data_IF_936202223460
#
_entry.id   IF_936202223460
#
_cell.length_a   1.000
_cell.length_b   1.000
_cell.length_c   1.000
_cell.angle_alpha   90.00
_cell.angle_beta   90.00
_cell.angle_gamma   90.00
#
_symmetry.space_group_name_H-M   'P 1'
#
loop_
_entity.id
_entity.type
_entity.pdbx_description
1 polymer ?
2 polymer ?
3 water ?
#
loop_
_entity_poly.entity_id
_entity_poly.type
_entity_poly.pdbx_seq_one_letter_code
_entity_poly.pdbx_strand_id
1 'polyribonucleotide' 'GCA(5BU)GGACGCG(5BU)CCA(5BU)GC' ?
#
# COMPACT_ATOMS: atom_id res chain seq x y z
N UNK C 2 1.45 13.90 16.44
CA UNK C 2 0.72 13.51 15.21
C UNK C 2 -0.70 13.08 15.57
N UNK C 3 -1.64 14.02 15.47
CA UNK C 3 -3.05 13.78 15.78
C UNK C 3 -3.62 12.59 15.02
N UNK C 4 -4.74 12.06 15.50
CA UNK C 4 -5.37 10.93 14.85
C UNK C 4 -5.84 11.28 13.45
N UNK C 5 -6.42 12.46 13.30
CA UNK C 5 -6.91 12.92 12.03
C UNK C 5 -5.78 13.04 11.01
N UNK C 6 -4.58 13.30 11.51
CA UNK C 6 -3.43 13.45 10.63
C UNK C 6 -2.93 12.11 10.09
N UNK C 7 -3.08 11.07 10.90
CA UNK C 7 -2.65 9.72 10.52
C UNK C 7 -3.43 9.21 9.33
N UNK C 8 -4.65 9.71 9.18
CA UNK C 8 -5.48 9.31 8.07
C UNK C 8 -5.16 10.23 6.87
N UNK C 9 -4.94 11.51 7.13
CA UNK C 9 -4.64 12.46 6.05
C UNK C 9 -3.33 12.19 5.34
N UNK C 10 -2.36 11.65 6.07
CA UNK C 10 -1.07 11.39 5.47
C UNK C 10 -0.87 10.00 4.89
N UNK C 11 -1.92 9.18 4.89
CA UNK C 11 -1.76 7.84 4.37
C UNK C 11 -1.35 7.84 2.90
N UNK C 12 -2.09 8.57 2.04
CA UNK C 12 -1.69 8.57 0.63
C UNK C 12 -0.24 9.00 0.41
N UNK C 13 0.16 10.10 1.01
CA UNK C 13 1.53 10.54 0.85
C UNK C 13 2.50 9.48 1.36
N UNK C 14 2.15 8.80 2.45
CA UNK C 14 3.03 7.76 2.99
C UNK C 14 3.17 6.57 2.07
N UNK C 15 2.08 6.23 1.38
CA UNK C 15 2.10 5.11 0.45
C UNK C 15 2.86 5.48 -0.81
N UNK C 16 2.77 6.75 -1.20
CA UNK C 16 3.47 7.24 -2.38
C UNK C 16 4.95 7.00 -2.14
N UNK C 17 5.40 7.38 -0.94
CA UNK C 17 6.80 7.19 -0.58
C UNK C 17 7.19 5.73 -0.60
N UNK C 18 6.29 4.87 -0.14
CA UNK C 18 6.57 3.45 -0.11
C UNK C 18 6.69 2.84 -1.50
N UNK C 19 5.87 3.32 -2.41
CA UNK C 19 5.82 2.73 -3.74
C UNK C 19 6.46 3.41 -4.94
N UNK C 20 6.52 4.73 -4.94
CA UNK C 20 7.05 5.46 -6.09
C UNK C 20 8.29 4.87 -6.74
N UNK C 21 9.27 4.48 -5.94
CA UNK C 21 10.49 3.91 -6.49
C UNK C 21 10.20 2.71 -7.38
N UNK C 22 9.64 1.67 -6.77
CA UNK C 22 9.34 0.44 -7.49
C UNK C 22 8.46 0.64 -8.72
N UNK C 23 7.31 1.27 -8.57
CA UNK C 23 6.46 1.43 -9.75
C UNK C 23 6.97 2.54 -10.62
N UNK C 24 8.27 2.79 -10.52
CA UNK C 24 8.90 3.81 -11.32
C UNK C 24 10.09 3.24 -12.08
N UNK C 25 10.50 2.02 -11.75
CA UNK C 25 11.64 1.40 -12.43
C UNK C 25 11.27 1.03 -13.86
N UNK C 26 12.26 0.95 -14.74
CA UNK C 26 12.01 0.62 -16.14
C UNK C 26 12.52 -0.77 -16.52
N UNK C 27 11.93 -1.34 -17.57
CA UNK C 27 12.30 -2.69 -17.99
C UNK C 27 11.95 -2.97 -19.44
N UNK C 28 12.15 -1.97 -20.30
CA UNK C 28 11.86 -2.11 -21.72
C UNK C 28 12.76 -3.17 -22.35
N UNK C 29 13.83 -3.52 -21.65
CA UNK C 29 14.77 -4.50 -22.17
C UNK C 29 14.52 -5.95 -21.79
N UNK C 30 13.44 -6.22 -21.06
CA UNK C 30 13.14 -7.59 -20.65
C UNK C 30 12.33 -8.32 -21.72
N UNK C 31 12.27 -9.66 -21.64
CA UNK C 31 11.51 -10.43 -22.62
C UNK C 31 10.02 -10.14 -22.41
N UNK C 32 9.20 -10.41 -23.41
CA UNK C 32 7.76 -10.15 -23.31
C UNK C 32 7.14 -10.68 -22.01
N UNK C 33 7.31 -11.98 -21.77
CA UNK C 33 6.76 -12.61 -20.58
C UNK C 33 7.11 -11.85 -19.30
N UNK C 34 8.35 -11.41 -19.17
CA UNK C 34 8.76 -10.69 -17.96
C UNK C 34 8.20 -9.28 -17.95
N UNK C 35 8.27 -8.61 -19.10
CA UNK C 35 7.75 -7.25 -19.18
C UNK C 35 6.29 -7.30 -18.76
N UNK C 36 5.60 -8.36 -19.17
CA UNK C 36 4.19 -8.50 -18.84
C UNK C 36 4.00 -8.75 -17.37
N UNK C 37 4.93 -9.47 -16.76
CA UNK C 37 4.78 -9.72 -15.34
C UNK C 37 5.05 -8.47 -14.53
N UNK C 38 5.91 -7.59 -15.04
CA UNK C 38 6.22 -6.37 -14.32
C UNK C 38 5.10 -5.35 -14.47
N UNK C 39 4.41 -5.35 -15.61
CA UNK C 39 3.29 -4.43 -15.80
C UNK C 39 2.24 -4.83 -14.77
N UNK C 40 2.10 -6.13 -14.59
CA UNK C 40 1.15 -6.65 -13.65
C UNK C 40 1.49 -6.09 -12.27
N UNK C 41 2.77 -6.05 -11.93
CA UNK C 41 3.21 -5.51 -10.64
C UNK C 41 2.80 -4.04 -10.57
N UNK C 42 3.05 -3.33 -11.66
CA UNK C 42 2.72 -1.91 -11.72
C UNK C 42 1.23 -1.73 -11.47
N UNK C 43 0.42 -2.56 -12.13
CA UNK C 43 -1.03 -2.50 -11.98
C UNK C 43 -1.44 -2.82 -10.55
N UNK C 44 -0.76 -3.79 -9.95
CA UNK C 44 -1.07 -4.17 -8.57
C UNK C 44 -0.82 -2.99 -7.64
N UNK C 45 0.38 -2.42 -7.74
CA UNK C 45 0.76 -1.29 -6.91
C UNK C 45 -0.16 -0.08 -7.14
N UNK C 46 -0.37 0.27 -8.39
CA UNK C 46 -1.22 1.41 -8.67
C UNK C 46 -2.60 1.22 -8.05
N UNK C 47 -3.11 0.00 -8.09
CA UNK C 47 -4.42 -0.24 -7.52
C UNK C 47 -4.45 -0.12 -6.01
N UNK C 48 -3.43 -0.64 -5.34
CA UNK C 48 -3.41 -0.54 -3.89
C UNK C 48 -3.35 0.95 -3.54
N UNK C 49 -2.57 1.71 -4.31
CA UNK C 49 -2.44 3.14 -4.07
C UNK C 49 -3.78 3.84 -4.22
N UNK C 50 -4.56 3.44 -5.21
CA UNK C 50 -5.87 4.05 -5.42
C UNK C 50 -6.87 3.61 -4.35
N UNK C 51 -6.76 2.37 -3.90
CA UNK C 51 -7.66 1.85 -2.89
C UNK C 51 -7.50 2.60 -1.58
N UNK C 52 -6.26 2.92 -1.24
CA UNK C 52 -6.02 3.65 -0.01
C UNK C 52 -6.57 5.05 -0.14
N UNK C 53 -6.27 5.71 -1.26
CA UNK C 53 -6.76 7.07 -1.44
C UNK C 53 -8.27 7.12 -1.37
N UNK C 54 -8.96 6.18 -2.01
CA UNK C 54 -10.42 6.18 -1.97
C UNK C 54 -10.95 5.94 -0.55
N UNK C 55 -10.28 5.09 0.20
CA UNK C 55 -10.74 4.81 1.57
C UNK C 55 -10.53 6.04 2.43
N UNK C 56 -9.37 6.66 2.28
CA UNK C 56 -9.05 7.86 3.04
C UNK C 56 -10.07 8.93 2.71
N UNK C 57 -10.44 9.03 1.44
CA UNK C 57 -11.43 10.02 1.03
C UNK C 57 -12.76 9.65 1.69
N UNK C 58 -13.16 8.40 1.58
CA UNK C 58 -14.44 7.97 2.15
C UNK C 58 -14.52 8.32 3.64
N UNK C 59 -13.43 8.10 4.35
CA UNK C 59 -13.42 8.43 5.77
C UNK C 59 -13.59 9.94 5.96
N UNK C 60 -12.70 10.70 5.33
CA UNK C 60 -12.72 12.16 5.47
C UNK C 60 -14.03 12.82 5.06
N UNK C 61 -14.87 12.13 4.31
CA UNK C 61 -16.12 12.75 3.89
C UNK C 61 -17.24 12.43 4.87
N UNK C 62 -16.91 11.71 5.93
CA UNK C 62 -17.89 11.32 6.96
C UNK C 62 -17.87 12.26 8.16
N UNK C 63 -18.97 12.99 8.37
CA UNK C 63 -19.00 13.92 9.52
C UNK C 63 -18.60 13.19 10.81
N UNK C 64 -19.20 12.03 11.00
CA UNK C 64 -18.95 11.20 12.17
C UNK C 64 -17.48 10.93 12.44
N UNK C 65 -16.79 10.41 11.43
CA UNK C 65 -15.39 10.08 11.60
C UNK C 65 -14.51 11.30 11.89
N UNK C 66 -14.72 12.37 11.14
CA UNK C 66 -13.91 13.57 11.35
C UNK C 66 -14.18 14.12 12.74
N UNK C 67 -15.45 14.24 13.09
CA UNK C 67 -15.82 14.75 14.42
C UNK C 67 -15.05 13.96 15.49
N UNK C 68 -15.10 12.64 15.42
CA UNK C 68 -14.41 11.84 16.41
C UNK C 68 -12.89 11.91 16.33
N UNK C 69 -12.36 12.01 15.12
CA UNK C 69 -10.93 12.05 14.95
C UNK C 69 -10.24 13.26 15.60
N UNK C 70 -11.00 14.08 16.33
CA UNK C 70 -10.44 15.24 16.96
C UNK C 70 -11.20 15.77 18.18
N UNK C 71 -12.36 15.17 18.45
CA UNK C 71 -13.16 15.58 19.60
C UNK C 71 -14.25 16.60 19.28
N UNK D 2 20.43 1.19 -5.49
CA UNK D 2 19.33 0.20 -5.30
C UNK D 2 19.08 -0.59 -6.58
N UNK D 3 19.37 -1.88 -6.54
CA UNK D 3 19.19 -2.75 -7.70
C UNK D 3 17.73 -3.04 -8.01
N UNK D 4 17.44 -3.32 -9.27
CA UNK D 4 16.08 -3.61 -9.71
C UNK D 4 15.46 -4.70 -8.85
N UNK D 5 16.26 -5.71 -8.49
CA UNK D 5 15.77 -6.80 -7.65
C UNK D 5 15.61 -6.32 -6.21
N UNK D 6 16.40 -5.32 -5.84
CA UNK D 6 16.35 -4.75 -4.50
C UNK D 6 15.02 -4.01 -4.30
N UNK D 7 14.63 -3.22 -5.30
CA UNK D 7 13.38 -2.47 -5.23
C UNK D 7 12.23 -3.40 -4.84
N UNK D 8 12.03 -4.43 -5.65
CA UNK D 8 10.97 -5.39 -5.45
C UNK D 8 11.02 -6.15 -4.13
N UNK D 9 12.21 -6.53 -3.70
CA UNK D 9 12.35 -7.28 -2.45
C UNK D 9 12.03 -6.44 -1.22
N UNK D 10 12.00 -5.13 -1.39
CA UNK D 10 11.74 -4.24 -0.26
C UNK D 10 10.33 -3.65 -0.18
N UNK D 11 9.55 -3.84 -1.24
CA UNK D 11 8.19 -3.31 -1.26
C UNK D 11 7.39 -3.69 -0.03
N UNK D 12 7.29 -5.00 0.25
CA UNK D 12 6.53 -5.39 1.43
C UNK D 12 6.92 -4.65 2.72
N UNK D 13 8.22 -4.58 2.99
CA UNK D 13 8.69 -3.88 4.19
C UNK D 13 8.19 -2.44 4.21
N UNK D 14 8.44 -1.73 3.11
CA UNK D 14 8.03 -0.34 2.98
C UNK D 14 6.53 -0.11 3.17
N UNK D 15 5.71 -0.93 2.52
CA UNK D 15 4.26 -0.78 2.65
C UNK D 15 3.92 -0.86 4.13
N UNK D 16 4.55 -1.81 4.82
CA UNK D 16 4.35 -1.99 6.24
C UNK D 16 4.67 -0.68 6.95
N UNK D 17 5.87 -0.17 6.69
CA UNK D 17 6.28 1.09 7.30
C UNK D 17 5.24 2.18 7.07
N UNK D 18 4.82 2.33 5.83
CA UNK D 18 3.84 3.36 5.47
C UNK D 18 2.53 3.26 6.24
N UNK D 19 2.09 2.03 6.48
CA UNK D 19 0.83 1.80 7.15
C UNK D 19 0.80 1.72 8.67
N UNK D 20 1.89 1.24 9.28
CA UNK D 20 1.96 1.07 10.73
C UNK D 20 1.30 2.15 11.57
N UNK D 21 1.72 3.40 11.41
CA UNK D 21 1.16 4.49 12.18
C UNK D 21 -0.36 4.44 12.22
N UNK D 22 -0.97 4.45 11.05
CA UNK D 22 -2.43 4.44 10.95
C UNK D 22 -3.06 3.22 11.63
N UNK D 23 -2.60 2.03 11.25
CA UNK D 23 -3.14 0.81 11.83
C UNK D 23 -2.96 0.81 13.35
N UNK D 24 -1.75 1.12 13.78
CA UNK D 24 -1.47 1.16 15.21
C UNK D 24 -2.22 2.24 15.96
N UNK D 25 -3.17 2.91 15.30
CA UNK D 25 -3.93 3.95 15.98
C UNK D 25 -4.91 3.33 16.96
N UNK D 26 -5.19 4.06 18.03
CA UNK D 26 -6.10 3.62 19.07
C UNK D 26 -7.42 4.38 19.02
N UNK D 27 -8.52 3.64 18.96
CA UNK D 27 -9.85 4.25 18.94
C UNK D 27 -10.79 3.52 19.87
N UNK D 28 -10.21 2.99 20.95
CA UNK D 28 -10.94 2.25 21.97
C UNK D 28 -12.14 3.03 22.49
N UNK D 29 -12.04 4.35 22.48
CA UNK D 29 -13.11 5.22 22.97
C UNK D 29 -14.01 5.72 21.84
N UNK D 30 -13.82 5.17 20.65
CA UNK D 30 -14.61 5.59 19.51
C UNK D 30 -16.04 5.08 19.56
N UNK D 31 -16.99 5.86 19.01
CA UNK D 31 -18.40 5.48 18.99
C UNK D 31 -18.55 4.26 18.09
N UNK D 32 -19.72 3.64 18.15
CA UNK D 32 -19.97 2.43 17.36
C UNK D 32 -19.78 2.57 15.85
N UNK D 33 -20.56 3.45 15.23
CA UNK D 33 -20.47 3.63 13.79
C UNK D 33 -19.03 3.99 13.35
N UNK D 34 -18.38 4.89 14.06
CA UNK D 34 -17.02 5.26 13.74
C UNK D 34 -16.10 4.07 13.94
N UNK D 35 -16.32 3.30 15.01
CA UNK D 35 -15.50 2.12 15.28
C UNK D 35 -15.59 1.17 14.10
N UNK D 36 -16.81 0.98 13.61
CA UNK D 36 -17.03 0.12 12.46
C UNK D 36 -16.24 0.64 11.26
N UNK D 37 -16.22 1.97 11.09
CA UNK D 37 -15.48 2.56 10.00
C UNK D 37 -13.98 2.39 10.17
N UNK D 38 -13.45 2.64 11.36
CA UNK D 38 -12.03 2.46 11.56
C UNK D 38 -11.60 0.98 11.47
N UNK D 39 -12.50 0.05 11.79
CA UNK D 39 -12.14 -1.35 11.66
C UNK D 39 -12.01 -1.64 10.17
N UNK D 40 -12.95 -1.10 9.41
CA UNK D 40 -12.97 -1.30 7.97
C UNK D 40 -11.66 -0.77 7.35
N UNK D 41 -11.19 0.37 7.86
CA UNK D 41 -9.95 0.96 7.37
C UNK D 41 -8.85 -0.09 7.57
N UNK D 42 -8.82 -0.65 8.77
CA UNK D 42 -7.85 -1.68 9.13
C UNK D 42 -7.90 -2.83 8.14
N UNK D 43 -9.10 -3.29 7.82
CA UNK D 43 -9.28 -4.39 6.89
C UNK D 43 -8.70 -3.99 5.54
N UNK D 44 -9.01 -2.76 5.13
CA UNK D 44 -8.54 -2.26 3.86
C UNK D 44 -7.01 -2.25 3.81
N UNK D 45 -6.38 -1.63 4.81
CA UNK D 45 -4.92 -1.55 4.82
C UNK D 45 -4.30 -2.94 4.86
N UNK D 46 -4.92 -3.85 5.61
CA UNK D 46 -4.39 -5.19 5.70
C UNK D 46 -4.46 -5.91 4.38
N UNK D 47 -5.58 -5.77 3.68
CA UNK D 47 -5.71 -6.43 2.40
C UNK D 47 -4.71 -5.83 1.40
N UNK D 48 -4.53 -4.52 1.45
CA UNK D 48 -3.59 -3.89 0.54
C UNK D 48 -2.21 -4.51 0.77
N UNK D 49 -1.79 -4.51 2.03
CA UNK D 49 -0.49 -5.05 2.42
C UNK D 49 -0.28 -6.50 2.02
N UNK D 50 -1.25 -7.36 2.32
CA UNK D 50 -1.12 -8.78 1.97
C UNK D 50 -1.11 -8.96 0.47
N UNK D 51 -1.89 -8.14 -0.23
CA UNK D 51 -1.95 -8.25 -1.68
C UNK D 51 -0.62 -7.89 -2.31
N UNK D 52 0.03 -6.84 -1.81
CA UNK D 52 1.30 -6.48 -2.40
C UNK D 52 2.35 -7.56 -2.07
N UNK D 53 2.30 -8.05 -0.83
CA UNK D 53 3.21 -9.10 -0.38
C UNK D 53 3.05 -10.33 -1.28
N UNK D 54 1.81 -10.77 -1.46
CA UNK D 54 1.54 -11.92 -2.30
C UNK D 54 2.17 -11.71 -3.69
N UNK D 55 1.86 -10.57 -4.31
CA UNK D 55 2.40 -10.27 -5.64
C UNK D 55 3.94 -10.33 -5.68
N UNK D 56 4.60 -9.84 -4.64
CA UNK D 56 6.05 -9.87 -4.62
C UNK D 56 6.53 -11.32 -4.53
N UNK D 57 5.99 -12.06 -3.55
CA UNK D 57 6.35 -13.46 -3.39
C UNK D 57 6.12 -14.14 -4.73
N UNK D 58 4.91 -13.99 -5.25
CA UNK D 58 4.58 -14.58 -6.54
C UNK D 58 5.64 -14.30 -7.60
N UNK D 59 6.15 -13.09 -7.62
CA UNK D 59 7.16 -12.67 -8.59
C UNK D 59 8.54 -13.30 -8.43
N UNK D 60 9.01 -13.39 -7.19
CA UNK D 60 10.31 -13.96 -6.93
C UNK D 60 10.35 -15.46 -7.19
N UNK D 61 9.18 -16.09 -7.26
CA UNK D 61 9.16 -17.52 -7.51
C UNK D 61 9.22 -17.80 -9.00
N UNK D 62 9.00 -16.77 -9.80
CA UNK D 62 9.06 -16.93 -11.26
C UNK D 62 10.52 -16.92 -11.67
N UNK D 63 11.09 -18.08 -12.00
CA UNK D 63 12.49 -18.11 -12.41
C UNK D 63 12.85 -17.11 -13.49
N UNK D 64 12.04 -17.05 -14.56
CA UNK D 64 12.30 -16.13 -15.67
C UNK D 64 12.45 -14.69 -15.22
N UNK D 65 11.57 -14.25 -14.34
CA UNK D 65 11.62 -12.88 -13.85
C UNK D 65 12.87 -12.64 -13.04
N UNK D 66 13.19 -13.57 -12.13
CA UNK D 66 14.37 -13.43 -11.28
C UNK D 66 15.66 -13.35 -12.09
N UNK D 67 15.72 -14.07 -13.21
CA UNK D 67 16.89 -14.05 -14.07
C UNK D 67 17.07 -12.62 -14.61
N UNK D 68 15.98 -12.03 -15.07
CA UNK D 68 16.03 -10.67 -15.59
C UNK D 68 16.49 -9.69 -14.51
N UNK D 69 15.98 -9.85 -13.29
CA UNK D 69 16.38 -8.96 -12.20
C UNK D 69 17.76 -9.31 -11.67
N UNK D 70 18.48 -10.16 -12.38
CA UNK D 70 19.83 -10.56 -11.97
C UNK D 70 20.89 -10.29 -13.03
N UNK D 71 20.46 -9.93 -14.23
CA UNK D 71 21.40 -9.66 -15.31
C UNK D 71 21.29 -10.70 -16.42
#
# INVERSE_FOLDING_TARGET
MPSKLALIQELPDRIQTAVEAAMGMSYQDAPNNVRRDLDNLHACLNKAKLTVSRMVTSLLEKPSVVAYLEGKA
MPSKLALIQELPDRIQTAVEAAMGMSYQDAPNNVRRDLDNLHACLNKAKLTVSRMVTSLLEKPSVVAYLEGKA
#
